data_IF_564922116885
#
_entry.id   IF_564922116885
#
_cell.length_a   1.000
_cell.length_b   1.000
_cell.length_c   1.000
_cell.angle_alpha   90.00
_cell.angle_beta   90.00
_cell.angle_gamma   90.00
#
_symmetry.space_group_name_H-M   'P 1'
#
loop_
_entity.id
_entity.type
_entity.pdbx_description
1 polymer ?
#
# COMPACT_ATOMS: atom_id res chain seq x y z
N UNK A 1 -4.65 32.48 4.74
CA UNK A 1 -5.52 33.38 5.86
C UNK A 1 -5.93 34.72 4.52
N UNK A 2 -6.95 34.31 4.29
CA UNK A 2 -7.98 35.61 3.43
C UNK A 2 -8.82 35.34 4.01
N UNK A 3 -9.26 36.13 4.92
CA UNK A 3 -10.62 36.11 5.72
C UNK A 3 -11.19 37.87 4.58
N UNK A 4 -12.15 37.28 3.94
CA UNK A 4 -12.47 38.22 3.03
C UNK A 4 -13.74 39.49 3.59
N UNK A 5 -12.91 40.54 4.47
CA UNK A 5 -13.86 41.38 4.72
C UNK A 5 -15.00 41.92 4.42
N UNK A 6 -15.41 41.25 3.21
CA UNK A 6 -16.44 41.61 2.12
C UNK A 6 -17.72 41.19 2.69
N UNK A 7 -17.75 40.02 3.56
CA UNK A 7 -18.47 39.14 3.86
C UNK A 7 -19.35 39.36 5.10
N UNK A 8 -18.49 40.27 6.58
CA UNK A 8 -18.79 40.28 7.52
C UNK A 8 -19.84 41.93 7.53
N UNK A 9 -19.98 42.62 6.54
CA UNK A 9 -20.98 43.35 6.10
C UNK A 9 -22.41 43.20 5.99
N UNK A 10 -22.28 41.61 5.48
CA UNK A 10 -23.69 40.99 5.45
C UNK A 10 -24.50 40.09 6.28
N UNK A 11 -23.58 40.06 7.66
CA UNK A 11 -23.67 38.84 8.72
C UNK A 11 -23.94 37.52 8.90
N UNK A 12 -23.31 37.13 7.49
CA UNK A 12 -22.95 35.82 7.08
C UNK A 12 -21.48 35.46 6.88
N UNK A 13 -20.78 34.95 7.47
CA UNK A 13 -19.11 34.53 7.30
C UNK A 13 -18.85 33.09 6.66
N UNK A 14 -18.67 32.36 5.84
CA UNK A 14 -18.64 31.31 5.49
C UNK A 14 -17.14 30.79 5.67
N UNK A 15 -16.69 29.61 6.26
CA UNK A 15 -15.60 29.47 7.14
C UNK A 15 -15.53 28.38 6.43
N UNK A 16 -14.02 27.79 5.33
CA UNK A 16 -14.03 26.56 4.89
C UNK A 16 -12.89 25.67 5.55
N UNK A 17 -13.09 24.87 5.87
CA UNK A 17 -12.36 24.14 6.77
C UNK A 17 -11.85 22.46 6.11
N UNK A 18 -10.77 22.51 4.84
CA UNK A 18 -10.14 21.73 4.36
C UNK A 18 -9.23 20.67 5.19
N UNK A 19 -10.12 19.27 5.19
CA UNK A 19 -9.66 18.23 6.67
C UNK A 19 -9.27 17.65 5.12
N UNK A 20 -8.17 16.82 5.95
CA UNK A 20 -7.28 15.27 4.27
C UNK A 20 -8.71 13.56 4.78
N UNK A 21 -9.06 13.78 3.70
CA UNK A 21 -9.90 12.63 3.74
C UNK A 21 -9.39 10.96 3.43
N UNK A 22 -8.08 11.21 3.32
CA UNK A 22 -7.74 9.66 3.16
C UNK A 22 -7.90 9.04 3.69
N UNK A 23 -7.28 9.20 5.28
CA UNK A 23 -8.17 8.81 6.21
C UNK A 23 -9.52 8.91 6.59
N UNK A 24 -10.75 8.08 6.35
CA UNK A 24 -11.50 8.37 7.19
C UNK A 24 -12.06 8.30 8.65
N UNK A 25 -11.26 7.66 9.25
CA UNK A 25 -11.74 7.25 10.63
C UNK A 25 -10.67 8.93 11.44
N UNK A 26 -9.96 9.39 10.20
CA UNK A 26 -9.25 10.58 11.49
C UNK A 26 -10.19 11.69 10.48
N UNK A 27 -10.56 11.75 9.49
CA UNK A 27 -11.36 12.59 8.93
C UNK A 27 -13.04 12.86 9.66
N UNK A 28 -13.16 11.99 10.06
CA UNK A 28 -14.25 11.65 10.80
C UNK A 28 -14.13 12.27 12.24
N UNK A 29 -12.84 11.90 12.93
CA UNK A 29 -12.76 12.81 14.51
C UNK A 29 -12.38 14.02 14.47
N UNK A 30 -11.54 14.42 13.54
CA UNK A 30 -11.04 15.83 13.51
C UNK A 30 -12.80 16.36 13.18
N UNK A 31 -13.32 16.13 12.27
CA UNK A 31 -14.84 16.79 12.14
C UNK A 31 -15.70 16.59 13.41
N UNK A 32 -15.92 15.49 14.40
CA UNK A 32 -16.23 15.67 15.44
C UNK A 32 -15.86 16.65 16.53
N UNK A 33 -14.30 16.11 16.68
CA UNK A 33 -14.27 17.47 17.40
C UNK A 33 -14.24 18.95 16.81
N UNK A 34 -14.23 19.30 15.75
CA UNK A 34 -14.60 20.70 15.43
C UNK A 34 -16.07 20.64 15.91
N UNK A 35 -16.64 20.22 15.47
CA UNK A 35 -18.66 19.93 15.63
C UNK A 35 -18.59 20.49 17.08
N UNK A 36 -17.99 19.60 18.35
CA UNK A 36 -17.74 19.65 19.69
C UNK A 36 -17.59 21.08 19.98
N UNK A 37 -16.34 21.57 19.52
CA UNK A 37 -15.85 22.74 19.31
C UNK A 37 -16.83 24.09 19.17
N UNK A 38 -17.27 24.13 17.78
CA UNK A 38 -18.62 25.01 17.47
C UNK A 38 -19.57 24.66 18.27
N UNK A 39 -20.24 24.02 19.06
CA UNK A 39 -21.32 23.45 19.75
C UNK A 39 -20.79 24.28 21.35
N UNK A 40 -19.56 24.32 21.81
CA UNK A 40 -19.24 24.67 22.93
C UNK A 40 -19.09 26.51 22.97
N UNK A 41 -18.77 26.70 21.67
CA UNK A 41 -18.68 27.90 21.44
C UNK A 41 -20.29 28.76 21.80
N UNK A 42 -20.94 27.99 20.64
CA UNK A 42 -22.56 28.32 21.00
C UNK A 42 -22.78 28.44 22.09
N UNK A 43 -22.78 27.74 22.83
CA UNK A 43 -23.36 27.50 24.28
C UNK A 43 -22.90 28.33 25.00
N UNK A 44 -21.09 29.32 24.43
CA UNK A 44 -21.18 30.27 25.70
C UNK A 44 -21.45 31.78 25.04
N UNK A 45 -22.38 31.64 24.09
CA UNK A 45 -22.95 32.59 23.97
C UNK A 45 -24.04 32.87 24.20
N UNK A 46 -24.56 32.22 25.28
CA UNK A 46 -26.09 33.10 25.66
C UNK A 46 -27.29 32.52 25.31
N UNK A 47 -27.83 31.73 24.95
CA UNK A 47 -29.01 31.33 24.99
C UNK A 47 -29.91 31.75 23.89
N UNK A 48 -29.45 31.74 22.46
CA UNK A 48 -29.74 31.85 21.20
C UNK A 48 -30.45 30.83 21.08
N UNK A 49 -32.25 30.42 20.50
CA UNK A 49 -32.58 29.55 20.62
C UNK A 49 -31.82 28.80 18.90
N UNK A 50 -31.77 29.90 18.14
CA UNK A 50 -30.84 29.20 16.51
C UNK A 50 -29.89 29.02 16.31
N UNK A 51 -29.41 27.96 16.12
CA UNK A 51 -28.02 27.75 15.70
C UNK A 51 -27.44 28.89 15.10
N UNK A 52 -26.23 29.10 15.29
CA UNK A 52 -25.53 30.49 14.51
C UNK A 52 -24.53 30.31 13.73
N UNK A 53 -24.02 28.58 13.68
CA UNK A 53 -23.37 28.34 12.76
C UNK A 53 -24.59 26.79 12.02
N UNK A 54 -24.47 27.28 10.77
CA UNK A 54 -24.59 26.26 10.10
C UNK A 54 -23.62 24.61 9.28
N UNK A 55 -23.02 24.07 9.68
CA UNK A 55 -22.73 23.37 9.68
C UNK A 55 -22.19 22.30 8.47
N UNK A 56 -22.33 22.47 7.11
CA UNK A 56 -22.10 21.46 6.11
C UNK A 56 -20.47 20.77 5.38
N UNK A 57 -20.94 19.93 5.88
CA UNK A 57 -20.06 18.60 5.37
C UNK A 57 -19.74 18.29 3.95
N UNK A 58 -19.14 18.63 3.42
CA UNK A 58 -18.52 18.30 2.12
C UNK A 58 -17.54 16.85 1.89
N UNK A 59 -17.55 16.11 1.30
CA UNK A 59 -16.53 14.69 1.04
C UNK A 59 -16.38 14.61 -0.26
N UNK A 60 -15.15 14.92 -1.00
CA UNK A 60 -14.78 14.85 -2.29
C UNK A 60 -14.58 13.78 -2.80
N UNK A 61 -14.14 12.82 -1.83
CA UNK A 61 -13.70 11.87 -2.78
C UNK A 61 -14.13 10.23 -2.00
N UNK A 62 -14.62 10.23 -1.10
CA UNK A 62 -15.36 9.25 -0.12
C UNK A 62 -16.92 10.07 0.26
N UNK A 63 -17.94 10.12 -0.36
CA UNK A 63 -19.24 10.76 -0.34
C UNK A 63 -19.80 10.22 0.86
N UNK A 64 -20.02 8.62 0.62
CA UNK A 64 -20.67 7.84 1.30
C UNK A 64 -19.63 7.61 3.34
N UNK A 65 -18.47 7.92 3.81
CA UNK A 65 -17.54 8.32 4.17
C UNK A 65 -17.33 6.64 5.29
N UNK A 66 -17.19 5.71 3.80
CA UNK A 66 -17.07 4.00 4.04
C UNK A 66 -15.66 3.98 4.12
N UNK A 67 -15.31 3.25 5.29
CA UNK A 67 -13.73 2.84 5.55
C UNK A 67 -13.41 1.96 4.67
N UNK A 68 -14.55 1.26 4.35
CA UNK A 68 -13.85 -0.10 2.90
C UNK A 68 -12.93 0.47 2.01
N UNK A 69 -13.18 2.00 1.57
CA UNK A 69 -13.04 2.05 0.44
C UNK A 69 -11.28 2.99 0.49
N UNK A 70 -10.99 2.79 1.93
CA UNK A 70 -9.55 3.06 2.36
C UNK A 70 -9.08 1.90 2.78
N UNK A 71 -10.10 0.73 3.69
CA UNK A 71 -9.11 -0.49 3.72
C UNK A 71 -9.32 -1.49 2.65
N UNK A 72 -9.64 -1.56 1.78
CA UNK A 72 -10.02 -2.59 1.26
C UNK A 72 -8.74 -2.96 0.20
N UNK A 73 -7.83 -1.32 -0.53
CA UNK A 73 -6.52 -1.49 -1.20
C UNK A 73 -5.27 -1.90 -0.63
N UNK A 74 -5.35 -1.40 1.10
CA UNK A 74 -4.59 -1.81 2.13
C UNK A 74 -4.23 -2.70 2.25
N UNK A 75 -5.94 -3.90 2.54
CA UNK A 75 -5.75 -5.64 2.10
C UNK A 75 -5.40 -6.22 1.04
N UNK A 76 -5.31 -5.64 -0.13
CA UNK A 76 -4.84 -6.40 -1.56
C UNK A 76 -3.31 -6.27 -1.52
N UNK A 77 -2.82 -4.79 -1.50
CA UNK A 77 -1.09 -4.58 -0.41
C UNK A 77 -0.60 -5.85 0.24
N UNK A 78 -1.53 -6.24 1.63
CA UNK A 78 -0.69 -7.05 2.16
C UNK A 78 -0.81 -8.92 1.82
N UNK A 79 -1.82 -9.13 1.03
CA UNK A 79 -1.95 -10.10 0.01
C UNK A 79 -0.94 -10.48 -1.03
N UNK A 80 -0.82 -9.08 -1.87
CA UNK A 80 -0.16 -9.23 -2.61
C UNK A 80 1.71 -9.29 -2.15
N UNK A 81 1.85 -8.84 -1.01
CA UNK A 81 3.40 -9.20 -0.26
C UNK A 81 3.14 -10.45 0.08
N UNK A 82 2.25 -11.05 0.93
CA UNK A 82 2.28 -11.96 1.16
C UNK A 82 2.66 -13.42 0.10
N UNK A 83 1.69 -13.44 -1.35
CA UNK A 83 1.70 -14.31 -1.78
C UNK A 83 3.58 -14.25 -2.40
N UNK A 84 3.65 -12.80 -3.05
CA UNK A 84 5.27 -12.62 -3.60
C UNK A 84 5.93 -12.51 -2.76
N UNK A 85 6.26 -12.45 -1.56
CA UNK A 85 7.13 -12.33 -0.86
C UNK A 85 7.26 -13.79 0.08
N UNK A 86 6.29 -13.90 1.01
CA UNK A 86 6.45 -14.76 1.63
C UNK A 86 6.37 -16.53 0.68
N UNK A 87 5.58 -16.57 0.05
CA UNK A 87 5.27 -17.97 -1.15
C UNK A 87 6.65 -18.04 -1.79
N UNK A 88 7.34 -16.97 -2.51
CA UNK A 88 8.47 -17.18 -2.69
C UNK A 88 9.62 -17.76 -2.05
N UNK A 89 9.97 -16.83 -1.20
CA UNK A 89 10.86 -17.73 -0.01
C UNK A 89 10.76 -18.83 0.40
N UNK A 90 9.43 -19.76 0.64
CA UNK A 90 9.32 -20.62 0.90
C UNK A 90 9.74 -21.78 0.35
N UNK A 91 9.19 -21.61 -1.34
CA UNK A 91 9.34 -22.30 -2.37
C UNK A 91 10.69 -22.34 -2.37
N UNK A 92 11.65 -21.39 -2.77
CA UNK A 92 12.60 -21.34 -2.72
C UNK A 92 13.73 -22.02 -1.57
N UNK A 93 13.16 -21.93 -0.64
CA UNK A 93 14.08 -22.14 0.61
C UNK A 93 13.92 -23.90 0.46
N UNK A 94 12.98 -24.58 0.23
CA UNK A 94 12.56 -25.50 0.33
C UNK A 94 13.59 -26.79 -0.73
N UNK A 95 13.73 -25.49 -2.22
CA UNK A 95 14.46 -26.49 -2.91
C UNK A 95 15.87 -26.37 -2.41
N UNK A 96 16.41 -25.33 -1.31
CA UNK A 96 17.32 -25.65 -1.28
C UNK A 96 17.49 -26.18 -0.01
N UNK A 97 16.88 -26.59 0.99
CA UNK A 97 16.52 -27.59 2.14
C UNK A 97 16.70 -28.66 1.16
N UNK A 98 15.94 -29.52 0.47
CA UNK A 98 15.79 -30.98 0.18
C UNK A 98 16.81 -30.61 -1.20
N UNK A 99 18.36 -30.03 -1.23
CA UNK A 99 19.42 -30.48 -2.33
C UNK A 99 19.05 -30.48 -4.08
N UNK A 100 17.45 -29.76 -4.44
CA UNK A 100 16.99 -29.98 -5.57
C UNK A 100 17.58 -29.42 -6.38
N UNK A 101 18.28 -28.05 -6.12
CA UNK A 101 18.73 -27.44 -7.02
C UNK A 101 19.98 -27.62 -7.58
N UNK A 102 20.67 -28.86 -6.73
CA UNK A 102 22.11 -29.39 -7.21
C UNK A 102 22.20 -30.20 -8.57
N UNK A 103 20.42 -31.44 -7.91
CA UNK A 103 20.24 -31.83 -9.68
C UNK A 103 19.95 -31.46 -9.90
N UNK A 104 19.42 -30.07 -10.33
CA UNK A 104 19.17 -29.00 -11.60
C UNK A 104 20.21 -28.51 -12.19
N UNK A 105 21.57 -28.36 -11.43
CA UNK A 105 22.76 -27.64 -11.81
C UNK A 105 23.44 -29.25 -12.75
N UNK A 106 23.28 -29.94 -12.48
CA UNK A 106 23.93 -31.36 -13.87
C UNK A 106 23.12 -31.11 -15.07
N UNK A 107 21.78 -30.26 -15.26
CA UNK A 107 21.65 -29.96 -16.63
C UNK A 107 21.93 -28.62 -17.33
N UNK A 108 21.94 -28.57 -18.27
CA UNK A 108 23.03 -27.41 -19.26
C UNK A 108 21.46 -26.00 -18.92
N UNK A 109 21.00 -26.11 -17.92
CA UNK A 109 20.33 -24.67 -17.83
C UNK A 109 21.17 -23.70 -16.38
N UNK A 110 21.17 -22.44 -17.03
CA UNK A 110 21.68 -21.61 -16.46
C UNK A 110 20.95 -21.46 -15.19
N UNK A 111 21.48 -21.32 -13.78
CA UNK A 111 21.08 -20.80 -12.48
C UNK A 111 19.97 -19.71 -12.78
N UNK A 112 20.03 -18.57 -13.54
CA UNK A 112 19.30 -17.61 -13.63
C UNK A 112 17.77 -17.93 -14.51
N UNK A 113 17.96 -18.94 -15.14
CA UNK A 113 16.63 -19.35 -15.66
C UNK A 113 16.14 -20.30 -15.02
N UNK A 114 16.41 -20.84 -14.02
CA UNK A 114 15.93 -21.74 -12.96
C UNK A 114 14.86 -20.78 -12.36
N UNK A 115 15.72 -19.50 -11.67
CA UNK A 115 15.16 -19.13 -10.91
C UNK A 115 13.75 -17.82 -11.74
N UNK A 116 13.97 -17.30 -13.08
CA UNK A 116 13.19 -17.10 -13.43
C UNK A 116 11.65 -17.58 -13.76
N UNK A 117 11.93 -19.06 -14.24
CA UNK A 117 10.98 -19.89 -13.82
C UNK A 117 9.98 -19.99 -12.88
N UNK A 118 10.92 -20.40 -11.58
CA UNK A 118 9.97 -20.40 -10.64
C UNK A 118 9.05 -18.88 -10.13
N UNK A 119 10.73 -17.47 -10.38
CA UNK A 119 9.87 -16.48 -10.17
C UNK A 119 8.52 -16.70 -11.30
N UNK A 120 8.73 -16.92 -12.39
CA UNK A 120 7.42 -16.91 -13.76
C UNK A 120 6.35 -17.36 -12.97
N UNK A 121 6.27 -18.55 -12.21
CA UNK A 121 5.36 -19.16 -11.71
C UNK A 121 4.48 -18.52 -10.50
N UNK A 122 5.18 -17.89 -9.83
CA UNK A 122 4.84 -17.54 -8.51
C UNK A 122 4.13 -16.43 -8.89
N UNK A 123 5.07 -15.29 -10.00
CA UNK A 123 4.19 -14.28 -10.73
C UNK A 123 2.56 -14.40 -11.27
N UNK A 124 2.36 -15.43 -11.94
CA UNK A 124 1.51 -16.05 -12.66
C UNK A 124 0.23 -16.36 -11.50
N UNK A 125 0.28 -16.72 -9.99
CA UNK A 125 0.10 -16.71 -8.88
C UNK A 125 -0.58 -15.90 -8.28
N UNK A 126 0.29 -14.84 -8.28
CA UNK A 126 0.07 -13.11 -7.99
C UNK A 126 -1.14 -12.62 -8.73
N UNK A 127 -1.16 -12.92 -9.75
CA UNK A 127 -1.59 -12.04 -10.89
C UNK A 127 -3.09 -12.60 -10.75
N UNK A 128 -2.95 -13.88 -10.58
CA UNK A 128 -4.34 -14.58 -10.49
C UNK A 128 -5.33 -13.80 -9.34
N UNK A 129 -4.40 -14.42 -7.76
CA UNK A 129 -4.85 -13.38 -6.62
C UNK A 129 -5.07 -12.21 -6.66
N UNK A 130 -4.77 -11.39 -7.40
CA UNK A 130 -5.01 -10.16 -7.71
C UNK A 130 -6.04 -9.71 -8.26
N UNK A 131 -6.78 -10.41 -9.58
CA UNK A 131 -7.64 -10.75 -10.25
C UNK A 131 -9.02 -10.86 -9.44
N UNK A 132 -8.66 -11.79 -8.52
CA UNK A 132 -9.88 -12.29 -7.34
C UNK A 132 -9.59 -11.53 -6.47
N UNK A 133 -8.82 -10.88 -6.16
CA UNK A 133 -8.89 -10.01 -4.96
C UNK A 133 -9.51 -8.54 -5.19
N UNK A 134 -9.36 -8.04 -7.04
CA UNK A 134 -9.85 -6.78 -7.27
C UNK A 134 -11.39 -7.09 -7.54
N UNK A 135 -12.02 -8.62 -7.96
CA UNK A 135 -13.33 -8.93 -8.56
C UNK A 135 -14.23 -8.97 -7.24
N UNK A 136 -13.24 -9.53 -5.88
CA UNK A 136 -14.34 -9.29 -4.64
C UNK A 136 -14.22 -7.64 -4.11
N UNK A 137 -13.23 -7.10 -4.40
CA UNK A 137 -13.69 -5.20 -4.09
C UNK A 137 -14.65 -5.06 -4.82
N UNK A 138 -14.81 -5.09 -6.37
CA UNK A 138 -15.74 -3.91 -7.21
C UNK A 138 -16.93 -5.19 -6.95
N UNK A 139 -17.33 -6.32 -6.35
CA UNK A 139 -18.53 -6.57 -6.29
C UNK A 139 -18.93 -7.47 -5.20
N UNK A 140 -18.46 -7.40 -4.03
CA UNK A 140 -19.00 -7.82 -2.30
C UNK A 140 -18.75 -6.32 -2.19
N UNK A 141 -17.28 -5.27 -2.28
CA UNK A 141 -17.35 -4.04 -1.29
C UNK A 141 -17.82 -2.90 -1.99
N UNK A 142 -18.27 -3.13 -3.47
CA UNK A 142 -18.56 -1.84 -4.55
C UNK A 142 -17.92 -1.03 -4.57
N UNK A 143 -16.78 -1.26 -4.27
CA UNK A 143 -15.66 0.04 -4.60
C UNK A 143 -15.49 0.57 -5.76
N UNK A 144 -15.79 1.45 -5.96
CA UNK A 144 -15.20 2.13 -7.69
C UNK A 144 -14.03 1.97 -8.06
N UNK A 145 -13.84 1.57 -8.89
CA UNK A 145 -11.99 1.93 -9.52
C UNK A 145 -12.48 3.18 -10.44
N UNK A 146 -11.78 3.95 -10.17
CA UNK A 146 -12.20 5.37 -10.78
C UNK A 146 -10.35 5.63 -11.88
N UNK A 147 -9.88 4.72 -11.80
CA UNK A 147 -8.43 4.96 -12.36
C UNK A 147 -8.57 4.07 -13.54
N UNK A 148 -7.70 3.84 -14.04
CA UNK A 148 -7.74 2.80 -15.82
C UNK A 148 -7.08 1.53 -14.92
N UNK A 149 -7.57 0.95 -15.25
CA UNK A 149 -7.54 -0.71 -15.08
C UNK A 149 -6.43 -1.45 -15.59
N UNK A 150 -5.62 -1.15 -16.77
CA UNK A 150 -4.50 -1.52 -17.34
C UNK A 150 -3.34 -0.52 -16.60
N UNK A 151 -3.13 0.54 -15.96
CA UNK A 151 -2.68 1.34 -15.23
C UNK A 151 -2.52 0.22 -14.05
N UNK A 152 -3.57 0.40 -13.27
CA UNK A 152 -3.75 -0.96 -12.40
C UNK A 152 -3.10 -1.92 -12.09
N UNK A 153 -3.43 -2.77 -13.34
CA UNK A 153 -2.30 -4.27 -13.99
C UNK A 153 -1.50 -4.07 -13.69
N UNK A 154 -0.48 -2.83 -14.26
CA UNK A 154 1.06 -2.53 -14.63
C UNK A 154 1.42 -2.27 -13.14
N UNK A 155 1.01 -1.41 -12.46
CA UNK A 155 1.84 -0.76 -11.19
C UNK A 155 1.44 -2.48 -10.46
N UNK A 156 0.93 -3.21 -10.21
CA UNK A 156 0.25 -4.12 -9.46
C UNK A 156 1.31 -5.13 -9.98
N UNK A 157 1.29 -5.46 -11.43
CA UNK A 157 2.82 -6.18 -11.55
C UNK A 157 4.13 -6.11 -11.49
N UNK A 158 4.57 -4.52 -11.10
CA UNK A 158 5.70 -4.39 -11.04
C UNK A 158 5.97 -4.66 -9.23
N UNK A 159 4.79 -4.28 -8.68
CA UNK A 159 5.09 -4.38 -7.15
C UNK A 159 5.07 -5.95 -6.91
N UNK A 160 4.34 -6.43 -7.68
CA UNK A 160 4.41 -8.40 -7.37
C UNK A 160 5.97 -8.31 -8.11
N UNK A 161 6.95 -8.34 -9.08
CA UNK A 161 8.51 -8.20 -9.20
C UNK A 161 9.43 -7.77 -7.92
N UNK A 162 8.42 -6.76 -7.54
CA UNK A 162 9.39 -6.61 -6.36
C UNK A 162 9.49 -7.49 -5.19
N UNK A 163 7.70 -7.51 -4.78
CA UNK A 163 7.55 -8.35 -3.82
C UNK A 163 8.49 -10.32 -3.61
N UNK A 164 8.12 -10.40 -5.32
CA UNK A 164 9.42 -11.57 -5.33
C UNK A 164 10.44 -11.67 -5.38
N UNK A 165 11.06 -10.44 -5.66
CA UNK A 165 12.57 -10.22 -5.48
C UNK A 165 13.21 -10.47 -3.65
N UNK A 166 12.39 -9.64 -3.42
CA UNK A 166 12.44 -9.82 -1.63
C UNK A 166 12.69 -11.25 -1.17
N UNK A 167 11.48 -12.06 -1.71
CA UNK A 167 11.27 -13.66 -1.17
C UNK A 167 12.61 -14.45 -1.71
N UNK A 168 12.95 -14.07 -2.96
CA UNK A 168 14.17 -14.24 -3.43
C UNK A 168 15.47 -13.98 -2.76
N UNK A 169 15.31 -13.31 -2.33
CA UNK A 169 16.96 -12.63 -1.73
C UNK A 169 16.66 -13.47 -0.28
N UNK A 170 15.72 -13.47 0.46
CA UNK A 170 15.78 -14.19 1.85
C UNK A 170 16.12 -15.23 2.13
N UNK A 171 15.29 -16.23 0.74
CA UNK A 171 15.59 -17.29 0.87
C UNK A 171 17.00 -17.94 0.43
N UNK A 172 17.51 -16.83 -0.70
CA UNK A 172 18.98 -17.37 -0.47
C UNK A 172 19.79 -16.99 1.00
N UNK A 173 19.57 -16.54 1.91
CA UNK A 173 19.58 -16.13 2.81
C UNK A 173 19.73 -16.78 3.61
N UNK A 174 18.69 -17.54 4.19
CA UNK A 174 17.71 -18.33 4.93
C UNK A 174 18.19 -19.43 5.08
N UNK A 175 18.30 -20.41 3.40
CA UNK A 175 19.10 -21.31 3.01
C UNK A 175 17.90 -22.90 4.10
N UNK A 176 17.18 -22.46 4.52
CA UNK A 176 15.91 -23.60 5.73
C UNK A 176 14.62 -23.00 5.52
N UNK A 177 13.34 -23.82 4.87
CA UNK A 177 12.34 -23.12 4.99
C UNK A 177 11.66 -22.55 6.11
N UNK A 178 12.27 -22.78 7.26
CA UNK A 178 11.56 -22.41 8.38
C UNK A 178 11.75 -20.98 8.47
N UNK A 179 13.41 -20.90 8.59
CA UNK A 179 13.64 -19.48 8.67
C UNK A 179 13.23 -18.55 7.71
N UNK A 180 13.50 -19.16 6.37
CA UNK A 180 12.89 -18.21 5.29
C UNK A 180 11.61 -17.40 5.41
N UNK A 181 10.54 -18.67 6.23
CA UNK A 181 8.77 -18.26 6.52
C UNK A 181 9.24 -16.98 7.59
N UNK A 182 9.55 -17.29 8.75
CA UNK A 182 10.37 -16.34 9.58
C UNK A 182 10.90 -14.61 9.14
N UNK A 183 11.55 -14.92 8.46
CA UNK A 183 12.15 -13.80 7.96
C UNK A 183 11.35 -12.66 6.96
N UNK A 184 10.89 -13.93 6.46
CA UNK A 184 9.74 -13.13 5.49
C UNK A 184 8.19 -12.15 6.03
N UNK A 185 8.01 -13.24 7.30
CA UNK A 185 7.09 -12.42 7.77
C UNK A 185 7.70 -11.29 8.83
N UNK A 186 8.62 -11.45 9.14
CA UNK A 186 9.03 -10.30 10.04
C UNK A 186 9.86 -9.13 9.24
N UNK A 187 10.23 -9.47 8.33
CA UNK A 187 11.42 -8.59 7.45
C UNK A 187 10.40 -7.94 6.10
N UNK A 188 9.15 -8.61 5.51
CA UNK A 188 8.62 -8.10 4.73
C UNK A 188 7.02 -7.62 5.19
N UNK A 189 6.02 -8.50 5.82
CA UNK A 189 4.72 -8.53 5.87
C UNK A 189 4.69 -7.71 6.83
N UNK A 190 5.27 -7.75 8.18
CA UNK A 190 5.21 -6.87 9.66
C UNK A 190 5.41 -5.56 8.72
N UNK A 191 6.24 -5.01 8.57
CA UNK A 191 6.36 -3.67 8.12
C UNK A 191 5.39 -3.05 6.98
N UNK A 192 4.90 -4.27 5.74
CA UNK A 192 4.32 -4.07 5.04
C UNK A 192 2.84 -3.38 5.48
N UNK A 193 2.24 -4.53 6.46
CA UNK A 193 1.20 -4.18 7.37
C UNK A 193 1.36 -2.80 8.14
N UNK A 194 2.69 -2.99 8.90
CA UNK A 194 2.49 -1.56 9.78
C UNK A 194 3.17 -0.33 9.23
N UNK A 195 3.58 -0.30 8.37
CA UNK A 195 4.53 0.78 8.19
C UNK A 195 4.08 1.29 6.80
N UNK A 196 3.45 0.63 5.80
CA UNK A 196 3.00 1.19 4.83
C UNK A 196 1.77 2.04 4.48
N UNK A 197 1.72 2.76 5.45
CA UNK A 197 0.48 3.86 5.43
C UNK A 197 -0.89 3.72 5.71
N UNK A 198 -0.71 1.89 6.14
CA UNK A 198 -2.07 1.30 5.45
C UNK A 198 -3.38 1.36 6.53
N UNK A 199 -2.30 1.01 7.83
CA UNK A 199 -3.03 0.56 9.50
C UNK A 199 -2.81 2.51 9.92
N UNK A 200 -1.31 3.05 10.07
CA UNK A 200 -1.29 4.12 10.28
C UNK A 200 -0.35 4.98 9.59
N UNK A 201 -1.42 6.05 9.63
CA UNK A 201 -1.17 7.58 8.95
C UNK A 201 0.41 7.68 9.37
N UNK A 202 1.24 7.59 7.78
CA UNK A 202 2.85 8.37 7.79
C UNK A 202 2.90 9.13 8.40
N UNK A 203 1.88 10.29 8.08
CA UNK A 203 2.09 11.67 9.10
C UNK A 203 2.44 11.68 10.66
N UNK A 204 1.38 10.49 10.84
CA UNK A 204 1.45 10.79 12.39
C UNK A 204 2.80 9.85 13.10
N UNK A 205 3.87 9.24 12.34
CA UNK A 205 4.78 8.75 12.69
C UNK A 205 6.09 9.62 13.09
N UNK A 206 6.92 9.37 14.32
CA UNK A 206 7.88 10.00 14.50
C UNK A 206 8.73 10.12 13.34
N UNK A 207 9.58 10.96 13.50
CA UNK A 207 10.62 11.51 11.89
C UNK A 207 11.39 10.11 12.09
N UNK A 208 11.62 9.21 12.77
CA UNK A 208 12.86 7.86 12.94
C UNK A 208 12.05 7.07 11.85
N UNK A 209 10.87 6.94 12.48
CA UNK A 209 9.93 6.07 11.50
C UNK A 209 9.72 5.94 10.54
N UNK A 210 9.65 7.23 10.07
CA UNK A 210 8.73 7.78 8.81
C UNK A 210 10.34 7.92 7.61
N UNK A 211 11.34 7.68 8.16
CA UNK A 211 12.41 7.80 7.32
C UNK A 211 12.91 6.31 6.91
N UNK A 212 12.44 4.98 8.02
CA UNK A 212 12.45 3.75 7.25
C UNK A 212 11.05 3.23 6.61
N UNK A 213 10.27 3.88 6.60
CA UNK A 213 9.00 3.66 5.63
C UNK A 213 9.46 3.49 4.34
N UNK A 214 10.18 4.60 4.19
CA UNK A 214 10.76 5.04 2.37
C UNK A 214 11.23 3.84 2.18
N UNK A 215 12.13 2.50 3.01
CA UNK A 215 12.90 1.81 2.28
C UNK A 215 11.87 0.47 2.14
N UNK A 216 10.42 0.65 2.48
CA UNK A 216 9.63 -0.59 2.63
C UNK A 216 8.54 0.01 1.19
N UNK A 217 9.12 -0.92 0.09
CA UNK A 217 7.95 -0.63 -1.09
C UNK A 217 6.82 -1.17 -1.10
N UNK A 218 6.07 -1.76 -0.28
CA UNK A 218 4.91 -1.47 0.29
C UNK A 218 4.08 -0.29 0.43
N UNK A 219 4.45 0.67 0.72
CA UNK A 219 4.13 1.99 1.13
C UNK A 219 4.03 2.61 -0.45
N UNK A 220 4.63 2.44 -1.13
CA UNK A 220 4.56 3.23 -2.76
C UNK A 220 3.22 2.19 -3.12
N UNK A 221 3.25 1.34 -3.27
CA UNK A 221 2.23 0.57 -3.75
C UNK A 221 0.82 1.08 -3.45
N UNK A 222 0.78 0.97 -1.81
CA UNK A 222 -0.73 1.28 -0.93
C UNK A 222 -0.73 2.22 -1.27
N UNK A 223 -0.17 3.78 -1.56
CA UNK A 223 -0.25 5.03 -2.10
C UNK A 223 -0.82 5.32 -4.03
N UNK A 224 0.07 4.08 -4.16
CA UNK A 224 -0.23 3.69 -5.82
C UNK A 224 -2.02 3.11 -5.76
N UNK A 225 -2.54 1.99 -5.20
CA UNK A 225 -3.84 1.58 -5.25
C UNK A 225 -4.87 2.71 -4.73
N UNK A 226 -4.55 3.15 -3.29
CA UNK A 226 -5.43 4.05 -2.99
C UNK A 226 -5.89 5.74 -3.98
N UNK A 227 -4.83 5.85 -4.65
CA UNK A 227 -4.86 6.93 -5.42
C UNK A 227 -5.75 6.45 -7.08
N UNK A 228 -5.10 5.49 -7.24
CA UNK A 228 -6.01 4.54 -8.47
C UNK A 228 -7.73 4.12 -8.25
N UNK A 229 -7.79 4.07 -6.94
CA UNK A 229 -9.40 3.74 -6.34
C UNK A 229 -9.81 4.69 -5.85
N UNK A 230 -9.65 5.45 -5.66
CA UNK A 230 -10.57 6.59 -5.12
C UNK A 230 -10.61 8.05 -5.89
N UNK A 231 -9.22 8.42 -6.45
CA UNK A 231 -8.45 9.53 -6.89
C UNK A 231 -8.91 9.21 -8.56
N UNK A 232 -8.30 8.23 -8.94
CA UNK A 232 -7.77 7.99 -10.49
C UNK A 232 -6.45 8.21 -10.72
N UNK A 233 -6.33 8.51 -12.14
CA UNK A 233 -4.99 8.45 -12.72
C UNK A 233 -4.57 10.02 -12.15
N UNK A 234 -3.55 10.17 -11.89
CA UNK A 234 -3.37 11.47 -11.55
C UNK A 234 -1.54 11.15 -11.41
N UNK A 235 -1.38 11.30 -12.58
CA UNK A 235 0.53 11.59 -13.17
C UNK A 235 1.67 11.92 -12.10
N UNK A 236 1.57 12.79 -11.27
CA UNK A 236 2.37 13.50 -10.58
C UNK A 236 2.45 12.49 -9.45
N UNK A 237 1.52 11.95 -9.13
CA UNK A 237 1.83 10.63 -7.68
C UNK A 237 2.01 9.33 -8.22
N UNK A 238 1.46 9.02 -9.54
CA UNK A 238 1.53 7.43 -10.33
C UNK A 238 3.10 7.95 -10.23
N UNK A 239 3.57 8.70 -11.23
CA UNK A 239 5.22 8.37 -11.77
C UNK A 239 6.27 8.71 -10.96
N UNK A 240 6.38 9.30 -9.47
CA UNK A 240 7.35 8.56 -8.85
C UNK A 240 7.54 7.70 -8.01
N UNK A 241 5.95 7.38 -7.71
CA UNK A 241 5.92 5.97 -7.30
C UNK A 241 6.39 4.81 -7.81
N UNK A 242 5.80 4.61 -9.47
CA UNK A 242 6.17 3.96 -10.06
C UNK A 242 7.53 3.57 -10.58
N UNK A 243 8.73 4.88 -10.72
CA UNK A 243 9.68 5.18 -10.63
C UNK A 243 10.92 4.28 -9.52
N UNK A 244 10.20 4.84 -8.00
CA UNK A 244 10.71 4.19 -6.95
C UNK A 244 10.82 2.71 -6.50
N UNK A 245 9.19 1.97 -6.99
CA UNK A 245 9.34 0.67 -7.22
C UNK A 245 10.26 0.42 -7.97
N UNK A 246 10.22 0.41 -9.67
CA UNK A 246 11.05 0.19 -10.73
C UNK A 246 12.47 0.25 -9.98
N UNK A 247 12.76 0.79 -9.40
CA UNK A 247 14.37 0.91 -9.19
C UNK A 247 14.42 -0.54 -8.10
N UNK A 248 13.11 -0.73 -6.89
CA UNK A 248 13.21 -1.77 -6.25
C UNK A 248 13.46 -3.20 -6.39
N UNK A 249 12.80 -3.30 -7.80
CA UNK A 249 12.56 -4.46 -8.41
C UNK A 249 13.75 -4.48 -8.85
N UNK A 250 14.60 -3.75 -9.79
CA UNK A 250 16.41 -4.11 -10.14
C UNK A 250 17.08 -4.28 -9.71
N UNK A 251 17.17 -3.53 -8.01
CA UNK A 251 17.81 -3.53 -7.37
C UNK A 251 17.56 -5.21 -6.08
N UNK A 252 16.85 -5.05 -6.47
CA UNK A 252 16.43 -6.88 -5.49
C UNK A 252 16.16 -7.87 -6.58
N UNK A 253 16.00 -7.84 -7.63
CA UNK A 253 16.14 -8.72 -8.46
C UNK A 253 17.85 -9.06 -9.12
N UNK A 254 18.47 -7.84 -8.98
CA UNK A 254 19.70 -8.06 -9.11
C UNK A 254 20.38 -8.43 -8.14
N UNK A 255 20.32 -8.30 -6.90
CA UNK A 255 20.72 -9.05 -5.89
C UNK A 255 20.53 -10.57 -5.52
N UNK A 256 19.38 -10.59 -5.89
CA UNK A 256 19.25 -12.39 -6.01
C UNK A 256 19.26 -12.54 -6.78
N UNK A 257 19.92 -12.13 -8.15
CA UNK A 257 21.07 -13.52 -8.92
C UNK A 257 22.48 -13.34 -8.83
N UNK A 258 22.59 -12.00 -7.57
CA UNK A 258 24.34 -12.50 -7.66
C UNK A 258 24.42 -13.24 -6.33
N UNK A 259 23.78 -13.74 -5.70
CA UNK A 259 23.37 -13.60 -4.42
C UNK A 259 23.09 -15.38 -5.02
N UNK A 260 22.49 -15.68 -6.09
CA UNK A 260 22.32 -17.09 -6.80
C UNK A 260 23.45 -18.06 -6.87
N UNK A 261 23.35 -19.57 -6.12
CA UNK A 261 24.71 -20.08 -6.04
C UNK A 261 24.73 -20.40 -7.75
N UNK A 262 26.06 -19.95 -8.28
CA UNK A 262 26.55 -20.44 -9.68
C UNK A 262 27.51 -21.73 -9.95
N UNK A 263 27.52 -22.22 -8.27
CA UNK A 263 28.50 -23.76 -8.91
C UNK A 263 28.47 -24.55 -7.59
N UNK A 264 28.24 -25.67 -7.67
CA UNK A 264 28.67 -26.68 -6.81
C UNK A 264 29.65 -26.46 -5.90
N UNK A 265 29.80 -25.51 -4.70
CA UNK A 265 30.86 -25.87 -3.65
C UNK A 265 30.14 -26.21 -2.61
#
# INVERSE_FOLDING_TARGET
RQMCIRDSHNGTTKVQIVVNGVNANQATLIRNYLQAVVGSWESSLGGRTAPVLDVQTRTRFNEANDSHYYLVPGVIVTIMTMIGALLTSLVMAREYERGTLESLFVTPVGSGEILAAKAATNFLLGMVSLAISMIFAAFVFGIPIRGSLTLLLAVSALFLIVALGLGLVISTAAKNQFLACQFAIMGTFMPALMLSGFLYDILNMPPAVRAITCIIPARYYVTLLQTLFLAGDIPSVIIPCCITLGVFAVALMGIARLKAPKSLE
#
